data_IF_196258901028
#
_entry.id   IF_196258901028
#
_cell.length_a   1.000
_cell.length_b   1.000
_cell.length_c   1.000
_cell.angle_alpha   90.00
_cell.angle_beta   90.00
_cell.angle_gamma   90.00
#
_symmetry.space_group_name_H-M   'P 1'
#
loop_
_entity.id
_entity.type
_entity.pdbx_description
1 polymer ?
#
# COMPACT_ATOMS: atom_id res chain seq x y z
N UNK A 1 -54.98 -31.71 23.29
CA UNK A 1 -54.93 -30.62 24.04
C UNK A 1 -53.82 -29.78 23.71
N UNK A 2 -53.75 -28.35 23.60
CA UNK A 2 -53.28 -27.28 23.50
C UNK A 2 -52.50 -26.68 24.43
N UNK A 3 -51.13 -25.72 24.47
CA UNK A 3 -50.66 -25.35 25.25
C UNK A 3 -49.66 -25.62 26.25
N UNK A 4 -48.49 -25.10 27.07
CA UNK A 4 -48.28 -23.71 27.31
C UNK A 4 -46.71 -23.85 27.11
N UNK A 5 -45.66 -22.92 27.03
CA UNK A 5 -45.25 -21.89 27.24
C UNK A 5 -44.21 -21.19 26.53
N UNK A 6 -44.63 -20.06 25.69
CA UNK A 6 -43.54 -18.58 25.43
C UNK A 6 -43.39 -18.55 26.97
N UNK A 7 -41.60 -18.08 26.81
CA UNK A 7 -41.13 -16.92 27.52
C UNK A 7 -39.56 -17.02 28.06
N UNK A 8 -39.09 -16.14 27.25
CA UNK A 8 -37.94 -15.39 27.74
C UNK A 8 -36.84 -15.08 26.76
N UNK A 9 -37.71 -13.76 25.98
CA UNK A 9 -37.19 -13.15 24.97
C UNK A 9 -36.13 -12.31 26.61
N UNK A 10 -35.21 -11.20 26.22
CA UNK A 10 -34.57 -10.37 27.70
C UNK A 10 -33.45 -10.81 28.12
N UNK A 11 -32.47 -10.19 27.80
CA UNK A 11 -31.21 -9.53 28.71
C UNK A 11 -29.53 -10.29 28.38
N UNK A 12 -29.49 -9.74 27.63
CA UNK A 12 -27.41 -9.62 27.20
C UNK A 12 -27.25 -8.34 26.79
N UNK A 13 -27.68 -7.16 27.06
CA UNK A 13 -26.96 -5.72 26.59
C UNK A 13 -25.76 -5.87 27.46
N UNK A 14 -24.77 -5.56 27.37
CA UNK A 14 -23.10 -5.53 27.90
C UNK A 14 -22.04 -6.01 27.88
N UNK A 15 -21.73 -5.88 26.92
CA UNK A 15 -20.02 -6.48 26.77
C UNK A 15 -20.15 -5.62 25.53
N UNK A 16 -20.02 -4.05 25.36
CA UNK A 16 -19.09 -3.73 24.31
C UNK A 16 -17.55 -3.76 25.06
N UNK A 17 -16.74 -4.74 24.73
CA UNK A 17 -15.44 -4.33 24.80
C UNK A 17 -14.82 -2.98 24.53
N UNK A 18 -14.69 -2.27 25.01
CA UNK A 18 -13.31 -0.86 24.97
C UNK A 18 -12.11 -1.70 24.19
N UNK A 19 -11.99 -1.91 23.08
CA UNK A 19 -10.65 -1.73 22.34
C UNK A 19 -10.26 -0.51 22.40
N UNK A 20 -9.40 0.12 22.98
CA UNK A 20 -8.50 1.20 22.86
C UNK A 20 -7.63 0.54 22.36
N UNK A 21 -7.49 1.08 21.03
CA UNK A 21 -6.63 0.98 20.39
C UNK A 21 -5.36 1.94 21.08
N UNK A 22 -4.56 1.80 21.75
CA UNK A 22 -3.29 2.96 22.03
C UNK A 22 -3.03 2.98 20.44
N UNK A 23 -3.13 3.70 19.42
CA UNK A 23 -2.16 4.52 18.53
C UNK A 23 -0.72 5.18 19.27
N UNK A 24 0.21 4.51 19.16
CA UNK A 24 1.22 4.95 19.49
C UNK A 24 2.05 6.14 18.72
N UNK A 25 1.92 7.58 19.31
CA UNK A 25 1.64 8.93 18.31
C UNK A 25 3.48 8.82 18.43
N UNK A 26 3.89 8.65 16.68
CA UNK A 26 5.28 8.09 16.51
C UNK A 26 5.36 10.29 16.00
N UNK A 27 5.85 10.93 16.84
CA UNK A 27 6.09 11.96 17.03
C UNK A 27 7.20 12.67 15.99
N UNK A 28 6.65 12.89 14.90
CA UNK A 28 7.91 13.80 13.71
C UNK A 28 7.13 14.74 14.69
N UNK A 29 8.83 15.72 14.68
CA UNK A 29 8.76 17.14 14.71
C UNK A 29 8.86 17.82 13.62
N UNK A 30 7.82 17.89 12.77
CA UNK A 30 8.27 18.98 11.97
C UNK A 30 6.89 20.21 12.09
N UNK A 31 7.62 21.15 12.58
CA UNK A 31 6.99 22.42 13.23
C UNK A 31 5.65 22.99 11.97
N UNK A 32 4.93 22.62 11.39
CA UNK A 32 3.78 23.40 11.26
C UNK A 32 2.70 22.33 11.22
N UNK A 33 1.54 22.59 12.23
CA UNK A 33 -0.04 21.83 12.03
C UNK A 33 -0.43 22.08 11.13
N UNK A 34 -0.47 21.20 10.19
CA UNK A 34 -1.16 21.18 8.74
C UNK A 34 -2.48 21.44 8.86
N UNK A 35 -3.17 22.39 8.14
CA UNK A 35 -4.84 22.27 8.20
C UNK A 35 -5.14 21.12 7.74
N UNK A 36 -6.30 20.45 8.20
CA UNK A 36 -6.42 19.63 7.87
C UNK A 36 -7.15 19.21 6.57
N UNK A 37 -7.45 19.91 6.13
CA UNK A 37 -8.04 20.40 4.69
C UNK A 37 -8.01 20.70 3.38
N UNK A 38 -6.72 20.85 3.57
CA UNK A 38 -6.19 21.53 2.03
C UNK A 38 -5.00 20.20 1.83
N UNK A 39 -5.63 19.53 1.06
CA UNK A 39 -4.62 18.54 0.08
C UNK A 39 -3.37 19.30 -0.83
N UNK A 40 -1.97 19.20 0.11
CA UNK A 40 -1.24 19.68 -1.02
C UNK A 40 -1.10 19.52 -2.77
N UNK A 41 -0.76 20.48 -3.30
CA UNK A 41 -0.82 20.49 -4.81
C UNK A 41 0.20 19.34 -5.56
N UNK A 42 1.39 20.10 -4.72
CA UNK A 42 2.29 19.34 -5.39
C UNK A 42 3.19 18.51 -4.13
N UNK A 43 3.92 17.27 -4.15
CA UNK A 43 4.68 16.69 -3.39
C UNK A 43 5.66 15.75 -4.09
N UNK A 44 7.00 16.34 -3.07
CA UNK A 44 8.34 15.01 -3.53
C UNK A 44 7.69 13.76 -3.53
N UNK A 45 8.67 12.68 -4.27
CA UNK A 45 8.27 11.43 -4.06
C UNK A 45 8.59 10.44 -3.11
N UNK A 46 9.08 11.16 -2.08
CA UNK A 46 9.10 10.31 -0.91
C UNK A 46 7.93 11.10 0.22
N UNK A 47 7.62 12.62 -0.10
CA UNK A 47 6.67 12.74 1.12
C UNK A 47 5.37 11.96 0.09
N UNK A 48 4.57 12.52 -1.45
CA UNK A 48 4.03 11.57 -2.24
C UNK A 48 3.88 10.35 -1.61
N UNK A 49 4.89 8.56 -1.72
CA UNK A 49 5.14 7.57 -0.93
C UNK A 49 4.39 7.70 0.82
N UNK A 50 4.75 8.70 1.32
CA UNK A 50 3.91 8.41 2.79
C UNK A 50 2.73 8.95 3.06
N UNK A 51 2.06 10.25 1.65
CA UNK A 51 1.21 10.15 1.86
C UNK A 51 0.05 9.20 1.26
N UNK A 52 0.47 8.87 0.48
CA UNK A 52 -0.39 7.44 -0.60
C UNK A 52 -0.46 6.21 0.29
N UNK A 53 0.47 6.26 1.75
CA UNK A 53 0.54 5.01 2.16
C UNK A 53 -0.82 4.40 2.64
N UNK A 54 -1.94 4.87 3.40
CA UNK A 54 -2.81 4.45 3.82
C UNK A 54 -3.88 4.42 2.65
N UNK A 55 -3.49 4.24 1.22
CA UNK A 55 -4.35 4.02 0.37
C UNK A 55 -3.79 2.99 -0.81
N UNK A 56 -2.81 2.35 -0.22
CA UNK A 56 -2.44 1.15 -0.72
C UNK A 56 -3.15 -0.23 -0.89
N UNK A 57 -2.79 -1.21 -1.42
CA UNK A 57 -3.95 -2.23 -1.32
C UNK A 57 -3.71 -2.86 -0.63
N UNK A 58 -5.18 -3.57 -0.26
CA UNK A 58 -4.69 -4.54 1.21
C UNK A 58 -5.29 -5.74 0.80
N UNK A 59 -5.11 -6.68 1.68
CA UNK A 59 -5.85 -8.08 1.41
C UNK A 59 -7.13 -8.04 1.23
N UNK A 60 -7.94 -7.35 1.92
CA UNK A 60 -9.45 -7.04 2.09
C UNK A 60 -9.29 -6.93 -0.29
N UNK A 61 -8.42 -5.77 -0.31
CA UNK A 61 -9.39 -5.80 -1.95
C UNK A 61 -9.13 -6.62 -2.94
N UNK A 62 -7.90 -7.46 -2.53
CA UNK A 62 -7.52 -8.87 -3.55
C UNK A 62 -8.76 -9.76 -3.03
N UNK A 63 -8.85 -10.30 -1.78
CA UNK A 63 -10.03 -11.21 -1.52
C UNK A 63 -11.20 -10.87 -2.09
N UNK A 64 -11.79 -9.63 -2.06
CA UNK A 64 -13.11 -9.20 -2.31
C UNK A 64 -13.20 -8.97 -4.15
N UNK A 65 -12.16 -9.64 -4.70
CA UNK A 65 -11.92 -9.35 -6.47
C UNK A 65 -12.60 -10.79 -6.76
N UNK A 66 -13.18 -10.69 -7.30
CA UNK A 66 -13.80 -11.99 -8.37
C UNK A 66 -13.14 -12.56 -9.47
N UNK A 67 -13.12 -13.65 -9.49
CA UNK A 67 -12.24 -14.97 -10.79
C UNK A 67 -12.20 -14.06 -11.95
N UNK A 68 -11.52 -14.10 -12.43
CA UNK A 68 -11.24 -13.21 -13.94
C UNK A 68 -11.43 -11.52 -13.86
N UNK A 69 -11.70 -11.41 -13.00
CA UNK A 69 -11.77 -9.39 -12.43
C UNK A 69 -10.21 -8.67 -12.73
N UNK A 70 -9.53 -8.07 -13.14
CA UNK A 70 -8.45 -7.35 -13.00
C UNK A 70 -8.28 -6.19 -12.80
N UNK A 71 -7.42 -5.18 -12.18
CA UNK A 71 -7.04 -4.33 -12.03
C UNK A 71 -6.13 -3.66 -12.61
N UNK A 72 -5.45 -2.39 -12.57
CA UNK A 72 -4.50 -1.63 -12.64
C UNK A 72 -3.50 -1.26 -11.61
N UNK A 73 -2.37 -1.46 -11.26
CA UNK A 73 -1.71 -0.95 -10.19
C UNK A 73 -0.28 -0.67 -10.68
N UNK A 74 0.15 0.45 -9.74
CA UNK A 74 1.36 1.55 -9.37
C UNK A 74 2.22 0.40 -8.29
N UNK A 75 3.47 -0.04 -8.87
CA UNK A 75 4.32 -1.00 -8.24
C UNK A 75 5.28 -0.12 -7.74
N UNK A 76 5.02 0.12 -6.58
CA UNK A 76 6.04 0.74 -5.51
C UNK A 76 7.20 -0.23 -5.24
N UNK A 77 7.96 -1.22 -5.83
CA UNK A 77 8.73 -1.58 -5.26
C UNK A 77 10.54 -0.75 -4.37
N UNK A 78 11.04 -1.08 -4.41
CA UNK A 78 12.48 -0.75 -4.20
C UNK A 78 13.19 -0.06 -5.26
N UNK A 79 12.98 -0.35 -6.72
CA UNK A 79 13.29 0.25 -7.81
C UNK A 79 12.70 1.11 -8.38
N UNK A 80 11.45 1.20 -8.11
CA UNK A 80 10.31 2.50 -8.33
C UNK A 80 11.33 3.65 -8.89
N UNK A 81 12.37 4.28 -7.76
CA UNK A 81 12.82 5.53 -7.13
C UNK A 81 13.52 5.34 -8.81
N UNK A 82 14.65 4.60 -8.74
CA UNK A 82 15.22 4.11 -10.22
C UNK A 82 14.96 4.18 -11.54
N UNK A 83 13.46 3.33 -11.45
CA UNK A 83 12.69 3.48 -13.02
C UNK A 83 12.07 5.25 -13.05
N UNK A 84 11.60 5.68 -12.23
CA UNK A 84 10.93 6.60 -12.36
C UNK A 84 11.83 7.87 -12.45
N UNK A 85 12.65 7.85 -11.79
CA UNK A 85 13.79 9.27 -11.43
C UNK A 85 14.63 9.48 -12.55
N UNK A 86 14.21 8.61 -13.31
CA UNK A 86 15.38 9.20 -14.53
C UNK A 86 14.66 10.80 -15.19
N UNK A 87 15.96 11.97 -15.04
CA UNK A 87 16.01 13.34 -15.48
C UNK A 87 15.42 13.28 -16.90
N UNK A 88 16.07 12.81 -17.73
CA UNK A 88 15.67 12.77 -19.21
C UNK A 88 13.96 12.60 -19.37
N UNK A 89 13.37 12.21 -18.70
CA UNK A 89 11.98 11.47 -18.31
C UNK A 89 10.87 12.21 -17.16
N UNK A 90 11.87 11.86 -16.11
CA UNK A 90 10.77 13.15 -15.03
C UNK A 90 11.76 14.19 -14.61
N UNK A 91 12.22 15.70 -15.26
CA UNK A 91 13.00 16.05 -14.45
C UNK A 91 13.35 16.57 -13.04
N UNK A 92 14.57 16.78 -12.47
CA UNK A 92 14.13 16.96 -11.05
C UNK A 92 13.31 18.43 -10.80
N UNK A 93 12.69 18.43 -10.14
CA UNK A 93 12.01 19.98 -9.12
C UNK A 93 10.75 20.43 -10.31
N UNK A 94 10.30 19.44 -11.30
CA UNK A 94 9.40 19.51 -12.49
C UNK A 94 8.03 18.45 -11.55
N UNK A 95 7.07 19.14 -11.25
CA UNK A 95 6.39 18.57 -10.77
C UNK A 95 5.29 18.17 -12.08
N UNK A 96 4.76 17.02 -12.39
CA UNK A 96 4.28 15.96 -13.30
C UNK A 96 2.67 15.52 -12.64
N UNK A 97 1.64 15.08 -13.33
CA UNK A 97 0.72 14.24 -12.82
C UNK A 97 1.34 12.83 -12.72
N UNK A 98 0.55 12.47 -11.53
CA UNK A 98 1.28 11.05 -10.96
C UNK A 98 1.21 9.86 -11.77
N UNK A 99 0.12 9.99 -12.91
CA UNK A 99 0.24 8.68 -14.10
C UNK A 99 1.03 8.64 -14.97
N UNK A 100 1.58 10.25 -14.98
CA UNK A 100 2.54 10.31 -16.12
C UNK A 100 3.99 9.74 -15.67
N UNK A 101 4.37 10.61 -14.38
CA UNK A 101 5.76 10.38 -13.82
C UNK A 101 5.81 8.50 -13.40
N UNK A 102 4.58 7.89 -12.77
CA UNK A 102 4.68 6.63 -12.55
C UNK A 102 4.79 5.99 -13.63
N UNK A 103 4.20 6.22 -14.86
CA UNK A 103 3.73 5.27 -16.19
C UNK A 103 4.74 3.96 -16.41
N UNK A 104 5.89 4.25 -16.17
CA UNK A 104 7.19 2.93 -16.52
C UNK A 104 7.05 2.08 -15.52
N UNK A 105 5.96 1.63 -14.42
CA UNK A 105 6.30 0.96 -13.16
C UNK A 105 4.85 0.56 -12.45
N UNK A 106 3.94 0.27 -13.83
CA UNK A 106 2.55 -0.17 -13.95
C UNK A 106 2.31 -1.23 -14.13
N UNK A 107 1.46 -2.01 -13.86
CA UNK A 107 1.34 -3.41 -13.81
C UNK A 107 -0.31 -4.03 -13.92
N UNK A 108 -0.84 -4.73 -14.50
CA UNK A 108 -2.34 -5.07 -14.56
C UNK A 108 -2.36 -6.77 -13.65
N UNK A 109 -3.21 -6.33 -12.73
CA UNK A 109 -3.42 -7.86 -12.00
C UNK A 109 -4.79 -8.34 -12.62
N UNK A 110 -4.84 -9.88 -12.80
CA UNK A 110 -6.04 -10.44 -13.00
C UNK A 110 -5.92 -11.43 -11.86
N UNK A 111 -7.04 -11.81 -11.54
CA UNK A 111 -7.52 -12.94 -10.49
C UNK A 111 -7.63 -14.44 -11.08
N UNK A 112 -7.00 -15.21 -10.41
CA UNK A 112 -7.21 -16.56 -10.94
C UNK A 112 -8.14 -17.15 -10.18
N UNK A 113 -9.10 -18.10 -10.59
CA UNK A 113 -10.00 -19.37 -10.53
C UNK A 113 -9.76 -20.45 -8.69
N UNK A 114 -8.39 -19.98 -8.08
CA UNK A 114 -7.95 -20.94 -7.87
C UNK A 114 -8.53 -21.11 -6.24
N UNK A 115 -8.15 -21.80 -5.39
CA UNK A 115 -8.96 -21.42 -4.34
C UNK A 115 -8.22 -20.45 -3.44
N UNK A 116 -6.77 -19.94 -3.65
CA UNK A 116 -6.13 -18.74 -3.15
C UNK A 116 -6.42 -17.27 -3.16
N UNK A 117 -6.77 -16.40 -2.58
CA UNK A 117 -7.34 -15.03 -3.30
C UNK A 117 -5.86 -14.40 -3.71
N UNK A 118 -4.90 -14.79 -3.27
CA UNK A 118 -3.51 -13.69 -3.36
C UNK A 118 -3.50 -14.28 -4.40
N UNK A 119 -3.25 -15.52 -4.98
CA UNK A 119 -3.02 -15.93 -7.00
C UNK A 119 -3.52 -15.35 -8.11
N UNK A 120 -3.00 -15.34 -9.03
CA UNK A 120 -3.35 -14.72 -10.10
C UNK A 120 -2.45 -14.31 -11.18
N UNK A 121 -2.51 -13.86 -11.98
CA UNK A 121 -1.55 -13.41 -12.93
C UNK A 121 -1.39 -11.89 -12.99
N UNK A 122 0.12 -11.28 -13.59
CA UNK A 122 0.37 -10.08 -13.04
C UNK A 122 1.21 -9.73 -15.29
N UNK A 123 0.55 -8.85 -15.75
CA UNK A 123 1.27 -7.99 -16.79
C UNK A 123 1.98 -6.79 -16.56
N UNK A 124 3.17 -6.88 -16.51
CA UNK A 124 3.82 -5.72 -16.37
C UNK A 124 4.13 -5.01 -17.58
N UNK A 125 4.06 -3.69 -17.19
CA UNK A 125 4.28 -2.82 -18.49
C UNK A 125 5.62 -2.96 -19.41
N UNK A 126 6.06 -3.42 -19.18
CA UNK A 126 7.78 -4.27 -19.84
C UNK A 126 7.55 -5.75 -19.98
N UNK A 127 6.68 -6.28 -20.35
CA UNK A 127 6.42 -7.46 -20.64
C UNK A 127 4.77 -7.66 -22.01
N UNK A 128 5.04 -8.68 -22.48
CA UNK A 128 3.91 -8.77 -23.60
C UNK A 128 2.75 -9.89 -23.05
N UNK A 129 3.19 -11.21 -22.16
CA UNK A 129 2.69 -11.84 -21.97
C UNK A 129 2.34 -11.71 -19.78
N UNK A 130 1.42 -12.55 -19.68
CA UNK A 130 0.76 -12.27 -17.82
C UNK A 130 1.82 -13.15 -16.82
N UNK A 131 2.14 -13.48 -16.63
CA UNK A 131 2.98 -14.16 -15.60
C UNK A 131 2.19 -14.67 -14.10
N UNK A 132 2.17 -16.14 -13.49
CA UNK A 132 1.48 -16.24 -12.55
C UNK A 132 2.36 -15.10 -11.32
N UNK A 133 1.24 -15.38 -10.71
CA UNK A 133 1.63 -13.86 -9.74
C UNK A 133 0.84 -14.52 -7.92
N UNK A 134 2.00 -14.30 -7.13
CA UNK A 134 1.20 -14.25 -5.67
C UNK A 134 1.84 -13.24 -5.09
N UNK A 135 0.68 -12.58 -4.44
CA UNK A 135 1.11 -11.38 -3.27
C UNK A 135 1.90 -11.67 -2.25
N UNK A 136 3.09 -10.17 -1.97
CA UNK A 136 3.71 -10.44 -1.20
C UNK A 136 3.00 -9.73 -0.45
N UNK A 137 3.16 -10.34 1.27
CA UNK A 137 2.60 -9.18 2.15
C UNK A 137 3.35 -8.73 2.86
N UNK A 138 2.61 -7.54 3.55
CA UNK A 138 3.49 -6.65 4.73
C UNK A 138 3.09 -7.20 6.29
N UNK A 139 4.23 -8.12 6.20
CA UNK A 139 4.33 -9.50 7.90
C UNK A 139 4.14 -8.19 8.75
N UNK A 140 5.07 -7.11 8.79
CA UNK A 140 5.73 -6.68 9.82
C UNK A 140 6.05 -5.02 8.63
N UNK A 141 5.36 -3.81 9.46
CA UNK A 141 5.45 -2.41 9.11
C UNK A 141 7.02 -2.98 8.58
N UNK A 142 6.59 -2.15 7.19
CA UNK A 142 8.09 -2.17 6.13
C UNK A 142 8.75 -2.99 4.92
N UNK A 143 8.45 -4.76 6.01
CA UNK A 143 9.10 -5.55 5.44
C UNK A 143 8.05 -6.33 4.50
N UNK A 144 8.17 -6.92 3.84
CA UNK A 144 8.04 -7.77 2.61
C UNK A 144 7.80 -8.94 1.76
N UNK A 145 7.41 -10.04 2.73
CA UNK A 145 7.48 -11.39 1.78
C UNK A 145 6.60 -12.18 0.97
N UNK A 146 6.76 -13.17 0.29
CA UNK A 146 6.44 -13.58 -0.60
C UNK A 146 5.25 -14.76 0.03
N UNK A 147 3.91 -14.90 0.01
CA UNK A 147 3.23 -15.90 0.44
C UNK A 147 3.39 -16.71 -1.13
N UNK A 148 3.57 -18.07 -0.22
CA UNK A 148 3.84 -19.42 -1.06
C UNK A 148 2.69 -20.15 -0.88
N UNK A 149 1.68 -20.52 -1.97
CA UNK A 149 0.36 -21.47 -2.05
C UNK A 149 -0.33 -20.83 -0.55
N UNK A 150 -0.19 -19.52 -0.88
CA UNK A 150 -1.18 -18.55 0.49
C UNK A 150 -0.65 -19.02 1.61
N UNK A 151 0.61 -19.22 2.01
CA UNK A 151 1.15 -19.08 3.56
C UNK A 151 2.64 -18.86 3.55
N UNK A 152 2.80 -17.48 4.26
CA UNK A 152 4.28 -16.93 5.24
C UNK A 152 4.76 -18.37 5.80
N UNK A 153 5.55 -18.57 4.74
CA UNK A 153 6.53 -19.85 6.02
C UNK A 153 6.93 -19.72 7.59
N UNK A 154 7.16 -20.70 8.23
CA UNK A 154 7.42 -20.34 9.74
C UNK A 154 8.78 -19.71 9.64
N UNK A 155 9.93 -19.81 8.98
CA UNK A 155 11.25 -19.54 8.58
C UNK A 155 11.33 -19.23 7.33
N UNK A 156 12.58 -18.16 6.97
CA UNK A 156 12.68 -17.74 5.82
C UNK A 156 13.74 -18.30 5.39
N UNK A 157 13.49 -19.38 3.97
CA UNK A 157 14.19 -20.16 3.41
C UNK A 157 15.74 -19.58 3.41
N UNK A 158 16.28 -18.43 2.98
CA UNK A 158 17.63 -17.88 3.05
C UNK A 158 17.78 -17.04 4.32
N UNK A 159 17.44 -17.37 5.55
CA UNK A 159 17.84 -17.17 6.71
C UNK A 159 17.97 -15.65 6.71
N UNK A 160 17.26 -14.75 5.73
CA UNK A 160 17.66 -12.53 6.08
C UNK A 160 16.57 -12.18 6.68
N UNK A 161 15.35 -13.22 7.07
CA UNK A 161 14.26 -12.24 7.80
C UNK A 161 14.01 -13.36 9.22
N UNK A 162 13.58 -12.79 9.76
CA UNK A 162 13.13 -13.92 11.39
C UNK A 162 11.43 -13.58 11.63
N UNK A 163 10.89 -14.03 11.44
CA UNK A 163 9.10 -13.84 11.59
C UNK A 163 9.23 -14.41 12.93
N UNK A 164 8.17 -13.92 13.41
CA UNK A 164 7.87 -13.35 15.26
C UNK A 164 6.65 -14.38 15.15
N UNK A 165 5.95 -15.12 14.65
CA UNK A 165 5.13 -15.54 14.60
C UNK A 165 4.84 -17.23 15.04
N UNK A 166 6.17 -18.12 15.57
CA UNK A 166 6.15 -18.79 15.95
C UNK A 166 5.55 -19.92 15.50
N UNK A 167 5.67 -20.09 13.83
CA UNK A 167 4.66 -21.12 13.14
C UNK A 167 4.15 -20.28 11.53
N UNK A 168 4.08 -21.35 10.64
CA UNK A 168 3.65 -20.74 9.05
C UNK A 168 2.32 -20.24 9.39
N UNK A 169 2.18 -19.08 8.63
CA UNK A 169 1.25 -18.07 8.86
C UNK A 169 0.58 -17.90 7.46
N UNK A 170 -1.08 -18.70 7.46
CA UNK A 170 -1.90 -18.53 6.06
C UNK A 170 -2.18 -16.96 6.26
N UNK A 171 -2.39 -16.71 4.18
CA UNK A 171 -3.16 -15.69 4.04
C UNK A 171 -4.54 -15.02 5.14
N UNK A 172 -5.28 -15.87 5.33
CA UNK A 172 -6.74 -15.74 6.54
C UNK A 172 -6.15 -15.27 7.51
N UNK A 173 -4.95 -15.77 8.14
CA UNK A 173 -4.53 -15.21 9.40
C UNK A 173 -4.11 -14.06 9.41
N UNK A 174 -4.02 -13.18 8.55
CA UNK A 174 -3.56 -11.68 8.25
C UNK A 174 -5.38 -10.69 8.15
N UNK A 175 -4.78 -9.74 8.80
CA UNK A 175 -5.73 -8.86 8.74
C UNK A 175 -6.22 -8.22 7.42
N UNK A 176 -7.51 -8.47 6.99
CA UNK A 176 -7.90 -7.77 5.79
C UNK A 176 -7.24 -6.75 5.43
N UNK A 177 -6.96 -5.79 6.18
CA UNK A 177 -6.25 -4.45 6.07
C UNK A 177 -4.97 -4.04 6.08
N UNK A 178 -4.35 -5.94 6.00
CA UNK A 178 -2.97 -6.21 5.79
C UNK A 178 -2.47 -5.39 4.64
N UNK A 179 -1.46 -4.86 4.41
CA UNK A 179 -1.23 -4.24 3.02
C UNK A 179 -0.35 -5.41 2.43
N UNK A 180 -0.12 -4.98 0.79
CA UNK A 180 -0.25 -6.42 -0.15
C UNK A 180 0.95 -5.87 -1.40
N UNK A 181 1.66 -6.06 -2.29
CA UNK A 181 2.11 -5.54 -3.17
C UNK A 181 2.66 -6.84 -3.79
N UNK A 182 4.37 -6.06 -3.99
CA UNK A 182 5.47 -6.96 -4.80
C UNK A 182 6.81 -6.31 -4.12
N UNK A 183 7.59 -7.03 -3.51
CA UNK A 183 8.61 -6.37 -2.44
C UNK A 183 8.46 -4.57 -2.10
N UNK A 184 7.35 -4.23 -1.87
CA UNK A 184 6.57 -3.04 -1.92
C UNK A 184 5.13 -3.11 -1.47
N UNK A 185 4.57 -1.87 -1.09
CA UNK A 185 3.31 -1.80 -1.57
C UNK A 185 2.61 -1.51 -2.59
N UNK A 186 1.08 -1.63 -3.19
CA UNK A 186 0.97 -0.81 -4.60
C UNK A 186 -0.34 -0.22 -4.49
N UNK A 187 -0.31 0.37 -5.08
CA UNK A 187 -1.40 1.23 -5.33
C UNK A 187 -2.21 1.12 -6.45
N UNK A 188 -4.00 1.20 -6.47
CA UNK A 188 -4.87 1.21 -7.77
C UNK A 188 -4.09 2.24 -8.81
N UNK A 189 -4.29 1.73 -10.16
CA UNK A 189 -3.11 3.06 -10.69
C UNK A 189 -4.72 4.18 -11.20
N UNK A 190 -6.14 3.44 -11.06
CA UNK A 190 -7.25 4.90 -11.20
C UNK A 190 -7.46 5.57 -10.09
N UNK A 191 -7.01 5.60 -8.57
CA UNK A 191 -6.54 6.46 -7.76
C UNK A 191 -5.68 7.49 -8.25
N UNK A 192 -4.76 7.39 -9.28
CA UNK A 192 -3.77 8.23 -9.18
C UNK A 192 -3.93 9.85 -9.78
N UNK A 193 -5.07 9.98 -10.29
CA UNK A 193 -5.71 10.73 -10.74
C UNK A 193 -6.30 11.71 -9.71
N UNK A 194 -6.55 11.38 -8.71
CA UNK A 194 -6.82 12.13 -7.54
C UNK A 194 -5.92 12.45 -6.46
N UNK A 195 -4.50 12.41 -7.09
CA UNK A 195 -3.53 12.01 -6.10
C UNK A 195 -3.01 13.84 -6.44
N UNK A 196 -1.79 14.00 -5.25
CA UNK A 196 -1.08 15.46 -5.83
C UNK A 196 -0.44 15.67 -6.57
N UNK A 197 0.04 16.43 -7.47
CA UNK A 197 1.08 16.39 -8.57
C UNK A 197 2.68 15.86 -8.26
N UNK A 198 3.80 15.12 -8.25
CA UNK A 198 4.49 14.57 -8.04
C UNK A 198 5.73 15.15 -8.30
N UNK A 199 6.86 15.45 -7.94
CA UNK A 199 8.38 15.87 -8.64
C UNK A 199 9.84 15.04 -8.26
N UNK A 200 10.52 14.36 -9.12
CA UNK A 200 11.71 14.23 -8.56
C UNK A 200 12.30 15.12 -7.77
N UNK A 201 12.56 14.65 -6.61
CA UNK A 201 13.96 15.15 -5.62
C UNK A 201 15.15 15.03 -5.74
N UNK A 202 15.28 14.12 -6.60
CA UNK A 202 16.51 13.98 -6.72
C UNK A 202 17.37 14.76 -7.48
N UNK A 203 18.33 15.61 -6.81
CA UNK A 203 19.10 16.34 -7.84
C UNK A 203 20.60 15.71 -7.85
N UNK A 204 21.24 15.42 -9.77
CA UNK A 204 22.06 15.12 -9.80
C UNK A 204 23.07 15.02 -9.14
N UNK A 205 23.46 15.71 -7.52
CA UNK A 205 24.46 15.90 -7.13
C UNK A 205 24.20 15.71 -5.69
N UNK A 206 23.28 14.82 -5.07
CA UNK A 206 22.93 14.93 -3.35
C UNK A 206 23.17 16.30 -2.67
N UNK A 207 23.36 17.41 -3.18
CA UNK A 207 22.91 18.84 -2.91
C UNK A 207 21.79 18.89 -2.45
N UNK A 208 20.99 18.92 -1.02
CA UNK A 208 19.83 19.11 -0.49
C UNK A 208 19.16 20.58 -1.14
N UNK A 209 18.08 20.33 -2.44
CA UNK A 209 18.14 21.46 -2.92
C UNK A 209 17.94 22.48 -1.56
N UNK A 210 17.80 24.19 -2.00
CA UNK A 210 17.67 25.44 -1.31
C UNK A 210 16.69 25.39 -0.22
N UNK A 211 16.64 25.01 1.05
CA UNK A 211 15.16 25.05 1.68
C UNK A 211 14.64 26.26 1.01
N UNK A 212 13.44 26.12 0.84
CA UNK A 212 12.43 26.83 -0.17
C UNK A 212 12.37 28.16 0.76
N UNK A 213 12.80 29.42 -0.16
CA UNK A 213 12.97 30.75 0.57
C UNK A 213 11.63 30.88 0.77
N UNK A 214 11.64 31.61 2.53
CA UNK A 214 10.72 31.46 2.92
C UNK A 214 10.12 33.11 2.05
N UNK A 215 8.97 32.75 1.81
CA UNK A 215 8.53 34.50 0.99
C UNK A 215 8.50 35.36 2.42
N UNK A 216 9.08 36.13 2.33
CA UNK A 216 8.89 37.37 3.14
C UNK A 216 7.55 38.10 3.16
N UNK A 217 7.30 38.14 4.11
CA UNK A 217 5.92 39.12 4.68
C UNK A 217 5.90 40.12 4.04
N UNK A 218 5.27 40.73 2.88
CA UNK A 218 5.38 42.20 2.34
C UNK A 218 4.52 42.74 3.32
N UNK A 219 5.53 44.14 3.20
CA UNK A 219 5.47 44.87 4.35
C UNK A 219 4.36 46.05 3.74
#
# INVERSE_FOLDING_TARGET
FFSFSFFFLFLFLLSFFFFTNTKKTFLFSSSNPLNPYTMPDVLSIQDWKEFVKDQCLTLGDVVDLAPGESFDVLVMDRNLEDICCDERTNPPEQPTEPEYFFRKNRATFTKGDGPIPTQGKMLWAWETEPDPYEFNVEYKPRYWYPLKDGVLPEEDPQGLFKFEFGGPKSWDAFDRSTRVGWRGPMLRWDKLAEMPKVYNSFTAFGLNPPKSAKSSPSS
#
